data_IF_066773718075
#
_entry.id   IF_066773718075
#
_cell.length_a   1.000
_cell.length_b   1.000
_cell.length_c   1.000
_cell.angle_alpha   90.00
_cell.angle_beta   90.00
_cell.angle_gamma   90.00
#
_symmetry.space_group_name_H-M   'P 1'
#
loop_
_entity.id
_entity.type
_entity.pdbx_description
1 polymer ?
#
# COMPACT_ATOMS: atom_id res chain seq x y z
N UNK A 1 6.09 34.13 1.56
CA UNK A 1 5.79 32.41 2.05
C UNK A 1 4.98 31.62 1.29
N UNK A 2 5.53 31.48 0.37
CA UNK A 2 4.99 30.51 -1.07
C UNK A 2 4.06 29.69 -1.07
N UNK A 3 2.85 29.17 -0.81
CA UNK A 3 1.99 28.24 -1.09
C UNK A 3 2.52 27.25 -1.92
N UNK A 4 3.12 26.60 -1.70
CA UNK A 4 3.20 25.22 -2.22
C UNK A 4 2.07 24.71 -2.50
N UNK A 5 1.45 24.98 -3.84
CA UNK A 5 0.01 24.44 -4.02
C UNK A 5 0.35 23.42 -4.48
N UNK A 6 -0.56 22.59 -3.69
CA UNK A 6 -0.73 20.70 -3.75
C UNK A 6 -0.33 20.31 -5.44
N UNK A 7 0.84 19.53 -6.13
CA UNK A 7 0.57 19.38 -7.17
C UNK A 7 -0.41 17.95 -7.23
N UNK A 8 -1.14 18.19 -8.37
CA UNK A 8 -2.00 17.37 -8.57
C UNK A 8 -1.44 17.01 -10.14
N UNK A 9 -0.47 15.54 -9.88
CA UNK A 9 -0.01 15.17 -10.74
C UNK A 9 -0.94 14.19 -11.19
N UNK A 10 -1.07 14.61 -12.77
CA UNK A 10 -2.30 14.02 -13.84
C UNK A 10 -1.35 13.06 -14.33
N UNK A 11 -1.72 11.88 -13.98
CA UNK A 11 -0.79 10.60 -14.37
C UNK A 11 -1.26 9.41 -14.07
N UNK A 12 -0.35 7.92 -14.32
CA UNK A 12 -0.53 6.55 -13.83
C UNK A 12 0.46 6.45 -13.09
N UNK A 13 0.08 5.92 -11.51
CA UNK A 13 1.28 5.32 -10.26
C UNK A 13 1.67 3.70 -10.74
N UNK A 14 2.54 3.27 -11.29
CA UNK A 14 2.55 2.01 -11.48
C UNK A 14 3.69 1.44 -10.07
N UNK A 15 2.42 0.72 -9.30
CA UNK A 15 2.97 0.11 -8.10
C UNK A 15 3.22 -1.27 -8.70
N UNK A 16 4.41 -1.25 -7.96
CA UNK A 16 4.47 -3.15 -7.96
C UNK A 16 4.77 -3.88 -6.75
N UNK A 17 4.15 -4.61 -6.31
CA UNK A 17 4.22 -5.19 -4.86
C UNK A 17 5.54 -6.38 -5.22
N UNK A 18 6.11 -6.57 -4.67
CA UNK A 18 7.21 -7.47 -5.22
C UNK A 18 7.35 -8.63 -4.52
N UNK A 19 8.03 -8.72 -3.20
CA UNK A 19 8.08 -9.82 -2.35
C UNK A 19 7.82 -9.15 -0.76
N UNK A 20 7.45 -10.55 0.02
CA UNK A 20 7.76 -10.20 1.69
C UNK A 20 8.88 -10.71 2.53
N UNK A 21 8.95 -10.38 3.30
CA UNK A 21 9.97 -11.44 4.14
C UNK A 21 9.42 -11.43 5.82
N UNK A 22 9.62 -12.76 6.34
CA UNK A 22 9.20 -12.92 7.68
C UNK A 22 7.45 -12.73 8.34
N UNK A 23 6.86 -13.08 7.55
CA UNK A 23 5.23 -12.52 7.57
C UNK A 23 4.68 -13.45 8.96
N UNK A 24 4.13 -13.33 9.70
CA UNK A 24 3.42 -13.61 10.48
C UNK A 24 2.75 -15.34 10.24
N UNK A 25 2.72 -16.19 10.93
CA UNK A 25 1.72 -17.48 10.71
C UNK A 25 0.74 -16.97 11.81
N UNK A 26 -0.74 -17.55 10.70
CA UNK A 26 -1.91 -17.48 10.93
C UNK A 26 -2.21 -18.79 11.51
N UNK A 27 -1.92 -20.07 10.13
CA UNK A 27 -2.80 -20.98 10.21
C UNK A 27 -2.14 -22.10 10.75
N UNK A 28 -3.41 -22.89 11.63
CA UNK A 28 -3.20 -23.84 12.80
C UNK A 28 -1.91 -24.77 12.43
N UNK A 29 -2.55 -25.23 10.70
CA UNK A 29 -1.75 -26.38 10.39
C UNK A 29 -1.16 -26.18 8.76
N UNK A 30 0.27 -26.04 8.63
CA UNK A 30 0.64 -25.02 7.57
C UNK A 30 1.20 -23.69 7.62
N UNK A 31 1.83 -23.06 6.60
CA UNK A 31 2.06 -21.57 6.68
C UNK A 31 0.85 -20.83 6.09
N UNK A 32 0.97 -19.28 6.13
CA UNK A 32 -0.16 -18.46 5.72
C UNK A 32 0.13 -18.65 4.34
N UNK A 33 -1.04 -18.32 4.08
CA UNK A 33 -1.41 -18.11 2.56
C UNK A 33 -1.47 -16.48 1.65
N UNK A 34 -0.27 -15.84 1.87
CA UNK A 34 -0.34 -14.68 2.20
C UNK A 34 -1.02 -13.93 0.52
N UNK A 35 -1.81 -12.95 0.54
CA UNK A 35 -2.29 -11.83 -0.40
C UNK A 35 -1.71 -10.43 0.11
N UNK A 36 -1.68 -9.24 -0.63
CA UNK A 36 -1.52 -7.89 -0.19
C UNK A 36 -2.88 -7.05 -0.61
N UNK A 37 -3.46 -6.28 0.05
CA UNK A 37 -4.64 -5.36 -0.62
C UNK A 37 -3.78 -3.96 -0.77
N UNK A 38 -3.88 -3.91 -1.70
CA UNK A 38 -3.57 -1.72 -1.78
C UNK A 38 -5.02 -0.40 -2.14
N UNK A 39 -4.46 0.21 -1.33
CA UNK A 39 -5.76 1.32 -0.99
C UNK A 39 -4.86 2.66 -0.71
N UNK A 40 -5.67 3.44 -1.44
CA UNK A 40 -5.67 4.75 -1.08
C UNK A 40 -6.13 5.08 0.08
N UNK A 41 -5.61 5.94 0.98
CA UNK A 41 -6.06 6.26 2.40
C UNK A 41 -6.52 7.89 2.04
N UNK A 42 -7.40 8.24 2.74
CA UNK A 42 -7.97 10.06 2.41
C UNK A 42 -8.92 9.85 3.99
N UNK A 43 -8.91 11.53 3.61
CA UNK A 43 -9.54 12.27 4.90
C UNK A 43 -11.26 12.74 4.04
N UNK A 44 -12.28 11.74 4.28
CA UNK A 44 -13.54 12.15 3.53
C UNK A 44 -14.06 13.61 4.04
N UNK A 45 -14.32 14.23 3.15
CA UNK A 45 -14.46 15.63 2.96
C UNK A 45 -15.84 16.45 3.63
N UNK A 46 -16.86 15.07 3.72
CA UNK A 46 -18.11 15.43 4.54
C UNK A 46 -17.83 14.76 5.65
N UNK A 47 -17.32 13.63 6.20
CA UNK A 47 -17.41 13.08 7.03
C UNK A 47 -16.23 13.10 8.29
N UNK A 48 -14.94 13.69 7.57
CA UNK A 48 -13.79 14.11 7.97
C UNK A 48 -13.00 12.55 8.54
N UNK A 49 -13.79 11.49 8.34
CA UNK A 49 -13.30 9.97 8.76
C UNK A 49 -12.23 9.94 7.57
N UNK A 50 -11.36 8.92 8.45
CA UNK A 50 -10.39 8.17 7.45
C UNK A 50 -11.40 7.52 6.51
N UNK A 51 -11.42 7.02 5.10
CA UNK A 51 -11.35 5.98 4.51
C UNK A 51 -10.15 6.13 3.19
N UNK A 52 -10.56 3.96 3.18
CA UNK A 52 -9.79 3.47 2.00
C UNK A 52 -9.93 2.97 1.24
N UNK A 53 -10.02 3.29 -0.37
CA UNK A 53 -10.44 3.36 -1.23
C UNK A 53 -9.44 1.78 -1.62
N UNK A 54 -10.01 1.18 -2.20
CA UNK A 54 -9.57 -0.49 -2.87
C UNK A 54 -8.83 -0.36 -3.89
N UNK A 55 -7.84 -0.16 -4.80
CA UNK A 55 -7.18 -0.34 -5.69
C UNK A 55 -7.30 -1.55 -6.18
N UNK A 56 -7.34 -2.65 -5.36
CA UNK A 56 -6.83 -4.00 -6.16
C UNK A 56 -5.68 -4.99 -5.08
N UNK A 57 -5.78 -6.44 -5.27
CA UNK A 57 -5.21 -7.36 -4.72
C UNK A 57 -4.01 -8.02 -5.60
N UNK A 58 -3.12 -8.70 -5.03
CA UNK A 58 -2.71 -9.48 -5.73
C UNK A 58 -2.80 -10.72 -5.43
N UNK A 59 -2.51 -11.99 -6.35
CA UNK A 59 -2.92 -13.62 -6.11
C UNK A 59 -2.16 -13.55 -4.43
N UNK A 60 -2.88 -15.06 -4.18
CA UNK A 60 -2.75 -15.38 -3.31
C UNK A 60 -1.61 -16.51 -3.42
N UNK A 61 -0.51 -16.21 -2.73
CA UNK A 61 0.90 -17.55 -2.68
C UNK A 61 0.77 -18.71 -1.43
N UNK A 62 0.20 -19.88 -1.67
CA UNK A 62 -0.37 -20.87 -0.90
C UNK A 62 1.38 -21.25 0.11
N UNK A 63 1.11 -21.28 1.04
CA UNK A 63 1.81 -22.13 2.63
C UNK A 63 3.09 -21.17 2.63
N UNK A 64 3.37 -19.89 2.22
CA UNK A 64 4.72 -19.03 2.39
C UNK A 64 5.00 -18.15 3.04
N UNK A 65 5.36 -17.71 4.20
CA UNK A 65 6.12 -16.50 4.43
C UNK A 65 6.51 -15.90 4.31
N UNK A 66 7.57 -16.28 2.75
CA UNK A 66 8.10 -15.36 2.12
C UNK A 66 7.51 -15.59 1.00
N UNK A 67 6.89 -14.32 0.21
CA UNK A 67 5.85 -14.25 -0.94
C UNK A 67 6.48 -13.50 -1.98
N UNK A 68 6.71 -13.99 -3.21
CA UNK A 68 7.40 -12.92 -4.30
C UNK A 68 5.71 -13.10 -5.37
N UNK A 69 5.24 -11.83 -5.54
CA UNK A 69 4.24 -11.80 -6.37
C UNK A 69 4.66 -11.19 -7.48
N UNK A 70 5.33 -10.38 -7.63
CA UNK A 70 5.93 -9.54 -8.95
C UNK A 70 4.66 -8.92 -9.30
N UNK A 71 3.75 -8.29 -9.11
CA UNK A 71 2.53 -7.97 -9.68
C UNK A 71 1.94 -6.48 -9.79
N UNK A 72 2.01 -5.85 -10.39
CA UNK A 72 2.14 -4.30 -10.89
C UNK A 72 0.68 -4.17 -11.36
N UNK A 73 0.19 -3.02 -10.45
CA UNK A 73 -1.08 -2.44 -10.54
C UNK A 73 -0.81 -0.86 -10.53
N UNK A 74 -1.46 -0.60 -12.39
CA UNK A 74 -1.65 0.75 -12.62
C UNK A 74 -2.70 1.64 -11.93
N UNK A 75 -2.73 2.62 -11.90
CA UNK A 75 -3.32 3.86 -10.86
C UNK A 75 -3.84 5.11 -11.34
N UNK A 76 -4.53 5.18 -11.77
CA UNK A 76 -4.94 6.58 -12.28
C UNK A 76 -5.41 7.72 -11.22
N UNK A 77 -5.07 8.15 -11.14
CA UNK A 77 -4.99 9.50 -10.13
C UNK A 77 -5.95 10.42 -10.65
N UNK A 78 -6.14 10.72 -12.01
CA UNK A 78 -7.51 11.51 -12.11
C UNK A 78 -8.55 11.37 -12.31
N UNK A 79 -8.61 9.78 -12.18
CA UNK A 79 -9.96 9.01 -11.93
C UNK A 79 -10.34 8.40 -11.12
N UNK A 80 -9.69 8.64 -10.05
CA UNK A 80 -9.99 8.41 -8.10
C UNK A 80 -11.27 9.38 -8.27
N UNK A 81 -12.97 8.65 -7.44
CA UNK A 81 -13.82 9.69 -7.45
C UNK A 81 -13.78 10.37 -5.83
N UNK A 82 -14.10 11.73 -6.70
CA UNK A 82 -14.09 12.81 -5.90
C UNK A 82 -12.15 13.11 -6.09
N UNK A 83 -11.97 14.40 -5.32
CA UNK A 83 -10.60 14.99 -5.04
C UNK A 83 -10.31 14.74 -3.36
N UNK A 84 -10.32 13.62 -2.77
CA UNK A 84 -9.58 13.33 -1.54
C UNK A 84 -8.13 14.14 -1.68
N UNK A 85 -7.66 14.67 -0.72
CA UNK A 85 -6.04 14.72 -0.34
C UNK A 85 -6.18 13.41 0.18
N UNK A 86 -5.35 12.55 -1.14
CA UNK A 86 -4.46 11.66 -0.45
C UNK A 86 -4.05 11.21 0.08
N UNK A 87 -3.72 10.96 1.17
CA UNK A 87 -2.55 11.24 2.41
C UNK A 87 -1.39 9.97 2.02
N UNK A 88 -1.72 8.45 1.61
CA UNK A 88 -0.77 7.43 2.21
C UNK A 88 -1.81 6.63 0.78
N UNK A 89 -0.27 5.73 0.63
CA UNK A 89 -0.53 4.51 0.16
C UNK A 89 -0.35 3.36 0.97
N UNK A 90 -1.62 2.35 1.08
CA UNK A 90 -1.92 1.49 2.26
C UNK A 90 -1.33 -0.06 1.63
N UNK A 91 -0.41 -0.72 2.64
CA UNK A 91 -0.56 -2.00 1.89
C UNK A 91 -0.28 -3.18 2.80
N UNK A 92 -2.11 -3.61 2.62
CA UNK A 92 -2.26 -4.44 4.11
C UNK A 92 -1.86 -6.15 3.47
N UNK A 93 -1.29 -6.62 4.24
CA UNK A 93 -1.03 -8.18 4.11
C UNK A 93 -1.88 -8.84 4.86
N UNK A 94 -2.40 -10.24 4.03
CA UNK A 94 -3.56 -11.09 4.73
C UNK A 94 -3.29 -12.28 4.03
N UNK A 95 -3.68 -12.74 5.23
CA UNK A 95 -3.88 -14.96 4.74
C UNK A 95 -5.09 -14.82 4.83
N UNK A 96 -5.28 -16.42 3.00
CA UNK A 96 -6.61 -16.91 2.92
C UNK A 96 -6.69 -17.91 3.38
N UNK A 97 -7.99 -17.66 4.50
CA UNK A 97 -8.48 -18.98 4.78
C UNK A 97 -9.71 -19.05 3.77
N UNK A 98 -10.33 -20.61 4.34
CA UNK A 98 -11.50 -20.93 3.90
C UNK A 98 -12.32 -20.25 4.19
N UNK A 99 -12.63 -19.51 5.17
CA UNK A 99 -13.31 -18.85 5.60
C UNK A 99 -12.82 -17.23 6.09
N UNK A 100 -12.95 -16.88 5.79
CA UNK A 100 -12.07 -15.42 5.74
C UNK A 100 -11.44 -15.10 5.46
N UNK A 101 -10.46 -14.37 6.21
CA UNK A 101 -9.03 -13.44 5.77
C UNK A 101 -8.20 -13.55 7.24
N UNK A 102 -7.44 -13.36 7.93
CA UNK A 102 -6.57 -12.95 9.20
C UNK A 102 -5.64 -11.85 8.57
N UNK A 103 -5.61 -10.88 9.34
CA UNK A 103 -4.74 -9.67 8.78
C UNK A 103 -3.18 -9.84 9.49
N UNK A 104 -2.14 -10.20 8.86
CA UNK A 104 -0.65 -10.15 8.53
C UNK A 104 -0.15 -9.11 8.93
N UNK A 105 -0.36 -7.73 8.18
CA UNK A 105 0.44 -6.68 8.62
C UNK A 105 0.37 -5.94 7.89
N UNK A 106 0.46 -4.29 7.94
CA UNK A 106 0.37 -3.21 7.14
C UNK A 106 1.63 -2.17 6.75
N UNK A 107 2.00 -2.40 5.44
CA UNK A 107 3.00 -1.07 4.90
C UNK A 107 1.97 0.28 4.62
N UNK A 108 2.89 1.48 4.73
CA UNK A 108 2.21 2.67 4.66
C UNK A 108 3.19 3.47 3.89
N UNK A 109 3.02 3.74 2.66
CA UNK A 109 4.16 5.04 2.19
C UNK A 109 3.07 5.90 1.94
N UNK A 110 3.96 7.16 2.68
CA UNK A 110 3.29 8.72 2.43
C UNK A 110 3.17 9.20 1.36
N UNK A 111 2.26 9.58 0.76
CA UNK A 111 2.09 9.94 -0.66
C UNK A 111 2.51 11.14 -1.30
N UNK A 112 3.12 12.23 -0.09
CA UNK A 112 3.85 13.33 -0.59
C UNK A 112 5.53 12.79 -0.68
N UNK A 113 5.94 11.93 -0.23
CA UNK A 113 7.05 11.65 0.06
C UNK A 113 7.22 10.67 -1.44
N UNK A 114 6.21 9.57 -1.82
CA UNK A 114 6.40 8.94 -2.81
C UNK A 114 6.82 10.15 -4.33
N UNK A 115 5.51 11.16 -4.03
CA UNK A 115 5.55 12.39 -5.07
C UNK A 115 7.45 13.30 -5.01
N UNK A 116 7.62 13.16 -3.99
CA UNK A 116 9.30 14.24 -4.03
C UNK A 116 9.70 13.20 -4.44
N UNK A 117 10.03 11.81 -4.39
CA UNK A 117 10.78 10.58 -5.36
C UNK A 117 10.57 10.98 -6.66
N UNK A 118 10.01 10.58 -6.81
CA UNK A 118 9.51 10.49 -8.45
C UNK A 118 9.78 11.90 -9.12
N UNK A 119 9.67 13.12 -8.31
CA UNK A 119 10.31 14.24 -9.35
C UNK A 119 11.73 14.36 -9.36
N UNK A 120 12.35 13.09 -9.01
CA UNK A 120 13.74 12.74 -9.16
C UNK A 120 14.10 11.95 -10.33
N UNK A 121 12.75 11.61 -11.06
CA UNK A 121 12.85 10.48 -12.43
C UNK A 121 13.88 9.19 -11.91
N UNK A 122 13.60 8.91 -10.43
CA UNK A 122 14.07 7.67 -10.10
C UNK A 122 12.92 6.57 -9.94
N UNK A 123 13.07 5.17 -10.18
CA UNK A 123 12.15 4.37 -9.48
C UNK A 123 11.76 4.49 -8.25
N UNK A 124 11.04 4.58 -7.44
CA UNK A 124 11.21 4.74 -5.71
C UNK A 124 10.96 3.52 -5.61
N UNK A 125 11.83 2.38 -5.23
CA UNK A 125 11.96 0.97 -4.50
C UNK A 125 11.66 1.42 -3.23
N UNK A 126 10.67 0.67 -2.42
CA UNK A 126 11.51 0.98 -0.60
C UNK A 126 10.77 -0.57 0.28
N UNK A 127 11.35 -0.70 1.03
CA UNK A 127 11.12 -1.69 2.18
C UNK A 127 10.69 -1.03 2.96
N UNK A 128 9.34 -1.63 3.42
CA UNK A 128 8.30 -1.19 4.05
C UNK A 128 8.06 -2.32 5.02
N UNK A 129 8.15 -1.99 6.80
CA UNK A 129 8.29 -2.47 7.75
C UNK A 129 6.93 -2.64 8.17
N UNK A 130 6.46 -3.98 8.36
CA UNK A 130 4.68 -4.23 8.07
C UNK A 130 4.78 -4.01 10.05
N UNK A 131 3.49 -3.47 10.48
CA UNK A 131 2.67 -2.91 11.64
C UNK A 131 1.38 -4.10 12.01
N UNK A 132 0.86 -3.77 13.39
CA UNK A 132 -0.37 -3.80 13.09
C UNK A 132 -1.24 -3.20 13.13
N UNK A 133 -2.88 -3.40 12.67
CA UNK A 133 -3.43 -2.46 12.47
C UNK A 133 -4.59 -1.96 14.02
N UNK A 134 -4.50 -0.58 14.53
CA UNK A 134 -5.42 -0.51 15.44
C UNK A 134 -6.86 -0.73 14.88
N UNK A 135 -7.30 -0.70 15.93
CA UNK A 135 -8.91 0.08 15.57
C UNK A 135 -9.64 0.73 14.75
N UNK A 136 -9.05 2.18 14.76
CA UNK A 136 -8.93 3.45 13.85
C UNK A 136 -8.54 3.31 12.63
N UNK A 137 -8.04 1.71 12.08
CA UNK A 137 -7.01 1.82 11.09
C UNK A 137 -5.50 2.61 10.84
N UNK A 138 -5.32 3.03 11.78
CA UNK A 138 -4.18 3.88 12.02
C UNK A 138 -3.11 2.56 12.24
N UNK A 139 -1.94 2.67 12.22
CA UNK A 139 -0.51 1.96 12.37
C UNK A 139 -0.19 1.70 13.78
N UNK A 140 -0.51 0.80 14.05
CA UNK A 140 -0.07 0.04 16.05
C UNK A 140 1.61 0.17 15.81
N UNK A 141 1.61 -1.43 17.00
CA UNK A 141 3.12 -1.74 17.03
C UNK A 141 3.55 -2.17 15.75
N UNK A 142 4.85 -2.70 15.52
CA UNK A 142 5.72 -3.38 14.70
C UNK A 142 5.25 -4.59 14.62
N UNK A 143 5.22 -5.51 13.80
CA UNK A 143 5.75 -6.98 13.94
C UNK A 143 6.82 -7.23 14.53
N UNK A 144 6.81 -8.05 15.24
CA UNK A 144 7.88 -9.51 15.77
C UNK A 144 8.20 -10.13 15.89
N UNK A 145 9.30 -11.05 14.80
CA UNK A 145 10.18 -10.48 13.78
C UNK A 145 9.95 -9.18 13.04
N UNK A 146 10.67 -8.58 12.64
CA UNK A 146 10.40 -7.72 11.59
C UNK A 146 10.42 -8.08 10.58
N UNK A 147 9.03 -8.31 10.08
CA UNK A 147 8.34 -8.49 8.66
C UNK A 147 7.87 -7.02 7.66
N UNK A 148 9.40 -7.65 6.45
CA UNK A 148 8.83 -6.32 5.52
C UNK A 148 8.41 -6.57 3.80
N UNK A 149 7.76 -5.32 3.79
CA UNK A 149 7.23 -6.04 2.20
C UNK A 149 7.60 -4.98 1.51
N UNK A 150 8.53 -5.77 0.44
CA UNK A 150 9.35 -4.65 -0.84
C UNK A 150 8.27 -3.66 -1.95
N UNK A 151 8.24 -2.57 -2.48
CA UNK A 151 7.33 -2.43 -3.04
C UNK A 151 8.13 -1.12 -4.06
N UNK A 152 7.51 -1.19 -5.18
CA UNK A 152 8.39 -0.36 -6.20
C UNK A 152 7.17 0.54 -7.01
N UNK A 153 7.50 1.65 -6.61
CA UNK A 153 6.41 2.78 -7.34
C UNK A 153 7.18 4.06 -8.36
N UNK A 154 6.31 3.39 -9.86
CA UNK A 154 6.87 4.45 -10.61
C UNK A 154 5.71 5.12 -11.02
N UNK A 155 5.79 6.74 -11.71
CA UNK A 155 5.00 7.56 -12.11
C UNK A 155 5.09 7.83 -14.11
N UNK A 156 4.20 7.60 -14.90
CA UNK A 156 3.92 7.35 -16.15
C UNK A 156 2.64 8.81 -16.18
N UNK A 157 3.22 10.12 -16.35
CA UNK A 157 2.60 11.17 -16.60
C UNK A 157 2.98 12.42 -17.58
N UNK A 158 2.22 12.94 -18.18
CA UNK A 158 2.34 14.11 -18.70
C UNK A 158 2.24 15.61 -17.85
N UNK A 159 3.52 16.22 -17.59
CA UNK A 159 3.05 17.26 -16.72
C UNK A 159 2.86 17.36 -15.40
N UNK A 160 3.66 18.32 -14.72
CA UNK A 160 3.26 18.74 -13.19
C UNK A 160 2.86 20.10 -13.63
N UNK A 161 1.39 19.95 -13.03
CA UNK A 161 0.57 21.32 -13.31
C UNK A 161 1.42 21.97 -11.77
#
# INVERSE_FOLDING_TARGET
WTKMSAFACKGIYKVMIDYATDLPNADLVGKSDPYVIISFRYHDVETKELKDYQVGKTKVISNNLNPVWQETFEIDIANLPEKPKINQLLFEVYDKDMVGSDYLGMGIADFAEVNRQICKDSPYACLYDLYKKNKDGTRGEMLEPQSQLAVAIAYEGNEYL
#
